data_IF_031691224862
#
_entry.id   IF_031691224862
#
_cell.length_a   1.000
_cell.length_b   1.000
_cell.length_c   1.000
_cell.angle_alpha   90.00
_cell.angle_beta   90.00
_cell.angle_gamma   90.00
#
_symmetry.space_group_name_H-M   'P 1'
#
loop_
_entity.id
_entity.type
_entity.pdbx_description
1 polymer ?
#
# COMPACT_ATOMS: atom_id res chain seq x y z
N UNK A 1 2.48 23.90 28.22
CA UNK A 1 2.73 23.09 27.13
C UNK A 1 1.13 23.04 26.49
N UNK A 2 0.97 23.34 25.25
CA UNK A 2 0.07 23.39 24.68
C UNK A 2 -0.93 21.89 24.29
N UNK A 3 -1.44 21.22 24.98
CA UNK A 3 -1.83 19.91 24.76
C UNK A 3 -2.62 19.63 23.49
N UNK A 4 -3.08 20.68 22.85
CA UNK A 4 -3.73 20.71 21.61
C UNK A 4 -2.54 20.18 20.21
N UNK A 5 -1.25 21.08 20.35
CA UNK A 5 -0.36 21.32 19.98
C UNK A 5 0.47 19.74 19.76
N UNK A 6 0.65 19.82 20.85
CA UNK A 6 1.70 18.55 21.07
C UNK A 6 1.00 17.38 21.04
N UNK A 7 -0.37 17.41 20.59
CA UNK A 7 -1.31 15.99 20.13
C UNK A 7 -1.21 16.26 18.37
N UNK A 8 -1.10 17.30 17.87
CA UNK A 8 -1.22 17.28 16.62
C UNK A 8 -0.01 16.53 15.82
N UNK A 9 0.96 17.01 16.82
CA UNK A 9 2.44 16.46 16.31
C UNK A 9 2.60 15.12 16.08
N UNK A 10 2.16 14.62 17.32
CA UNK A 10 2.30 13.15 17.72
C UNK A 10 2.13 12.19 16.37
N UNK A 11 0.66 13.04 15.64
CA UNK A 11 -0.50 11.86 15.04
C UNK A 11 0.20 12.45 13.44
N UNK A 12 0.95 13.31 13.28
CA UNK A 12 2.07 13.45 11.81
C UNK A 12 3.05 12.13 12.05
N UNK A 13 3.81 12.32 12.96
CA UNK A 13 5.06 11.06 13.40
C UNK A 13 4.68 10.32 12.98
N UNK A 14 3.49 10.04 14.14
CA UNK A 14 3.10 8.31 13.75
C UNK A 14 2.95 7.76 12.36
N UNK A 15 1.50 9.12 11.37
CA UNK A 15 1.30 8.93 10.68
C UNK A 15 2.46 8.90 9.26
N UNK A 16 3.64 9.44 9.50
CA UNK A 16 4.98 9.18 8.85
C UNK A 16 5.58 8.09 9.08
N UNK A 17 5.67 7.67 10.28
CA UNK A 17 6.14 5.93 10.38
C UNK A 17 5.42 5.02 9.97
N UNK A 18 4.41 4.90 10.04
CA UNK A 18 3.20 3.59 9.57
C UNK A 18 3.51 4.22 7.81
N UNK A 19 3.83 5.11 7.06
CA UNK A 19 3.96 5.03 6.24
C UNK A 19 4.89 4.88 5.46
N UNK A 20 6.35 4.74 6.35
CA UNK A 20 7.48 4.44 5.93
C UNK A 20 7.33 2.61 6.38
N UNK A 21 6.99 2.25 7.02
CA UNK A 21 6.94 0.92 7.81
C UNK A 21 6.33 -0.04 6.63
N UNK A 22 4.84 0.21 6.04
CA UNK A 22 4.06 -0.20 5.13
C UNK A 22 4.61 0.08 3.50
N UNK A 23 5.45 1.05 3.13
CA UNK A 23 5.91 0.77 1.85
C UNK A 23 7.16 0.14 1.74
N UNK A 24 8.09 0.21 2.61
CA UNK A 24 9.26 -1.38 3.21
C UNK A 24 8.60 -2.53 2.87
N UNK A 25 7.15 -2.51 3.83
CA UNK A 25 7.01 -3.97 3.56
C UNK A 25 6.03 -4.04 2.25
N UNK A 26 5.59 -3.08 1.10
CA UNK A 26 5.73 -3.27 -0.02
C UNK A 26 6.46 -3.94 -0.94
N UNK A 27 8.17 -2.66 -1.05
CA UNK A 27 9.18 -2.97 -1.39
C UNK A 27 9.20 -4.62 -1.19
N UNK A 28 9.32 -4.92 0.06
CA UNK A 28 9.75 -6.45 0.49
C UNK A 28 8.74 -7.62 -0.47
N UNK A 29 7.57 -7.18 -0.69
CA UNK A 29 6.46 -8.43 -1.62
C UNK A 29 6.66 -8.23 -2.59
N UNK A 30 7.04 -6.91 -3.13
CA UNK A 30 7.48 -6.86 -4.78
C UNK A 30 8.11 -8.05 -5.61
N UNK A 31 9.29 -8.27 -4.95
CA UNK A 31 10.39 -9.58 -5.52
C UNK A 31 9.38 -10.78 -5.41
N UNK A 32 8.92 -10.86 -4.74
CA UNK A 32 7.68 -12.08 -4.63
C UNK A 32 6.84 -12.32 -5.67
N UNK A 33 6.38 -11.15 -5.62
CA UNK A 33 4.81 -11.19 -7.10
C UNK A 33 5.61 -10.80 -8.44
N UNK A 34 6.97 -10.24 -8.26
CA UNK A 34 7.55 -10.11 -9.80
C UNK A 34 8.03 -12.25 -10.13
N UNK A 35 8.35 -12.71 -9.05
CA UNK A 35 8.50 -13.98 -9.44
C UNK A 35 7.50 -14.62 -9.83
N UNK A 36 6.03 -14.38 -9.33
CA UNK A 36 4.70 -14.87 -9.09
C UNK A 36 4.48 -14.87 -10.58
N UNK A 37 4.91 -13.63 -11.48
CA UNK A 37 4.76 -13.44 -13.04
C UNK A 37 5.72 -14.04 -13.88
N UNK A 38 6.73 -14.58 -13.37
CA UNK A 38 7.79 -14.91 -14.36
C UNK A 38 7.30 -16.71 -14.98
N UNK A 39 8.45 -16.60 -16.09
CA UNK A 39 8.16 -17.91 -16.50
C UNK A 39 8.26 -19.23 -15.00
N UNK A 40 8.37 -19.02 -14.15
CA UNK A 40 8.69 -19.87 -13.23
C UNK A 40 7.47 -19.78 -11.77
N UNK A 41 6.36 -18.80 -12.34
CA UNK A 41 5.27 -19.51 -11.36
C UNK A 41 4.05 -19.40 -12.74
N UNK A 42 3.33 -18.22 -12.37
CA UNK A 42 2.01 -18.24 -13.73
C UNK A 42 2.40 -17.73 -15.00
N UNK A 43 3.27 -17.53 -15.27
CA UNK A 43 3.79 -16.87 -16.27
C UNK A 43 2.90 -15.98 -17.21
N UNK A 44 2.62 -14.79 -16.56
CA UNK A 44 1.89 -13.62 -17.10
C UNK A 44 2.72 -12.91 -18.34
N UNK A 45 3.73 -13.56 -18.28
CA UNK A 45 4.41 -12.50 -19.71
C UNK A 45 3.55 -13.17 -20.91
N UNK A 46 3.48 -13.97 -21.47
CA UNK A 46 2.88 -14.85 -22.58
C UNK A 46 1.19 -15.05 -22.56
N UNK A 47 0.52 -13.07 -23.11
CA UNK A 47 -0.65 -13.04 -22.76
C UNK A 47 -1.88 -14.03 -23.88
N UNK A 48 -0.90 -15.05 -24.51
CA UNK A 48 -1.98 -15.48 -26.18
C UNK A 48 -2.24 -16.62 -25.42
N UNK A 49 -1.11 -17.49 -24.82
CA UNK A 49 -1.44 -19.01 -24.43
C UNK A 49 -1.93 -19.23 -22.83
N UNK A 50 -2.35 -18.27 -22.65
CA UNK A 50 -2.62 -18.16 -21.00
C UNK A 50 -4.04 -18.78 -21.35
N UNK A 51 -4.89 -19.59 -20.31
CA UNK A 51 -6.35 -19.75 -20.23
C UNK A 51 -6.69 -19.29 -19.25
N UNK A 52 -8.05 -18.17 -19.42
CA UNK A 52 -8.97 -17.43 -19.07
C UNK A 52 -9.27 -17.08 -17.13
N UNK A 53 -9.08 -18.35 -17.00
CA UNK A 53 -8.97 -18.39 -15.24
C UNK A 53 -7.52 -17.69 -15.00
N UNK A 54 -6.23 -18.28 -15.64
CA UNK A 54 -5.08 -17.52 -15.30
C UNK A 54 -4.82 -16.48 -15.76
N UNK A 55 -5.47 -15.57 -16.55
CA UNK A 55 -5.56 -14.06 -17.25
C UNK A 55 -6.26 -13.10 -15.86
N UNK A 56 -7.08 -13.88 -15.58
CA UNK A 56 -7.67 -13.21 -14.06
C UNK A 56 -6.39 -13.02 -12.91
N UNK A 57 -6.08 -14.27 -13.03
CA UNK A 57 -4.97 -14.27 -11.49
C UNK A 57 -3.69 -13.39 -12.03
N UNK A 58 -3.23 -12.98 -13.48
CA UNK A 58 -2.43 -12.00 -13.54
C UNK A 58 -2.89 -10.90 -13.51
N UNK A 59 -4.18 -10.38 -13.99
CA UNK A 59 -4.65 -9.03 -13.50
C UNK A 59 -4.49 -8.62 -12.05
N UNK A 60 -5.26 -9.68 -11.25
CA UNK A 60 -4.79 -9.75 -9.75
C UNK A 60 -4.12 -9.13 -9.04
N UNK A 61 -2.64 -10.07 -9.94
CA UNK A 61 -1.39 -9.65 -9.29
C UNK A 61 -0.66 -8.46 -9.42
N UNK A 62 -1.02 -7.91 -11.20
CA UNK A 62 -0.91 -5.92 -11.46
C UNK A 62 -1.16 -5.40 -10.51
N UNK A 63 -2.65 -6.02 -10.24
CA UNK A 63 -3.71 -4.84 -8.99
C UNK A 63 -3.19 -4.46 -7.95
N UNK A 64 -2.60 -5.53 -7.06
CA UNK A 64 -2.27 -5.68 -5.68
C UNK A 64 -1.30 -4.56 -5.51
N UNK A 65 0.27 -4.13 -6.44
CA UNK A 65 0.94 -3.73 -5.64
C UNK A 65 0.47 -2.04 -5.88
N UNK A 66 -0.35 -1.58 -6.90
CA UNK A 66 -0.86 -0.09 -6.99
C UNK A 66 -1.76 -0.02 -5.84
N UNK A 67 -2.44 -0.96 -5.41
CA UNK A 67 -3.66 -1.13 -4.57
C UNK A 67 -3.55 -0.72 -3.10
N UNK A 68 -2.63 -1.73 -2.99
CA UNK A 68 -1.99 -1.23 -1.33
C UNK A 68 -1.04 0.01 -1.21
N UNK A 69 -0.41 0.39 -2.39
CA UNK A 69 0.24 2.12 -2.15
C UNK A 69 -1.11 2.82 -1.78
N UNK A 70 -2.17 3.12 -2.65
CA UNK A 70 -3.35 3.44 -2.29
C UNK A 70 -4.37 3.97 -1.31
N UNK A 71 -4.37 2.48 -0.60
CA UNK A 71 -4.43 2.14 1.04
C UNK A 71 -3.59 2.77 1.82
N UNK A 72 -2.05 2.78 2.07
CA UNK A 72 -1.46 3.22 2.62
C UNK A 72 -1.30 4.86 2.34
N UNK A 73 -1.62 5.79 1.67
CA UNK A 73 -1.96 6.74 1.42
C UNK A 73 -3.03 7.40 1.84
N UNK A 74 -4.39 6.59 1.64
CA UNK A 74 -5.55 6.53 2.84
C UNK A 74 -5.30 6.56 4.39
N UNK A 75 -4.73 5.71 4.76
CA UNK A 75 -4.64 5.29 6.20
C UNK A 75 -3.37 6.09 6.62
N UNK A 76 -2.24 6.34 5.95
CA UNK A 76 -1.97 7.38 6.69
C UNK A 76 -2.11 9.00 6.65
N UNK A 77 -2.94 9.07 5.46
CA UNK A 77 -3.03 10.78 5.18
C UNK A 77 -4.59 10.79 6.30
N UNK A 78 -5.40 9.93 6.23
CA UNK A 78 -6.22 9.45 6.95
C UNK A 78 -6.56 10.05 8.85
N UNK A 79 -5.27 9.18 9.08
CA UNK A 79 -5.24 9.27 10.68
C UNK A 79 -4.24 10.75 10.69
N UNK A 80 -3.90 11.67 9.95
CA UNK A 80 -3.39 13.07 9.91
C UNK A 80 -4.55 14.13 10.24
N UNK A 81 -5.20 13.89 9.06
CA UNK A 81 -6.64 14.40 8.71
C UNK A 81 -7.45 14.61 9.82
N UNK A 82 -8.11 13.53 10.50
CA UNK A 82 -8.76 12.96 10.98
C UNK A 82 -8.48 13.61 12.57
N UNK A 83 -7.04 14.03 12.80
CA UNK A 83 -6.65 14.68 14.07
C UNK A 83 -6.39 16.45 13.95
N UNK A 84 -6.30 16.75 13.11
CA UNK A 84 -6.59 18.19 12.46
C UNK A 84 -7.92 18.54 12.57
N UNK A 85 -8.90 17.49 12.27
CA UNK A 85 -10.22 17.84 12.03
C UNK A 85 -10.87 17.79 13.71
N UNK A 86 -10.29 16.81 14.71
CA UNK A 86 -10.54 16.21 15.92
C UNK A 86 -10.07 17.42 16.67
N UNK A 87 -9.11 18.33 16.61
CA UNK A 87 -8.69 19.22 17.15
C UNK A 87 -9.18 20.75 16.89
N UNK A 88 -9.69 20.59 15.97
CA UNK A 88 -10.64 22.32 15.55
C UNK A 88 -11.99 22.09 16.56
N UNK A 89 -12.58 21.03 17.11
CA UNK A 89 -13.68 20.75 17.55
C UNK A 89 -13.07 21.29 18.91
#
# INVERSE_FOLDING_TARGET
MNKKAQGGGFAIVLGIFIFIIAMSAINLLKPDITLLRTSSGINCSDASSISDGTKLICLGLDIVIPTMIVAVFLVSGGLIINKFIKGRK
#
